data_IF_757673012187
#
_entry.id   IF_757673012187
#
_cell.length_a   1.000
_cell.length_b   1.000
_cell.length_c   1.000
_cell.angle_alpha   90.00
_cell.angle_beta   90.00
_cell.angle_gamma   90.00
#
_symmetry.space_group_name_H-M   'P 1'
#
loop_
_entity.id
_entity.type
_entity.pdbx_description
1 polymer ?
#
# COMPACT_ATOMS: atom_id res chain seq x y z
N UNK A 1 7.08 15.40 1.69
CA UNK A 1 6.52 16.01 0.24
C UNK A 1 6.82 17.50 0.35
N UNK A 2 6.66 18.28 1.38
CA UNK A 2 6.86 19.64 1.43
C UNK A 2 8.15 19.94 1.07
N UNK A 3 9.13 19.29 1.94
CA UNK A 3 10.66 19.50 2.13
C UNK A 3 11.19 19.31 0.29
N UNK A 4 10.61 17.89 0.01
CA UNK A 4 10.97 18.13 -1.54
C UNK A 4 10.71 18.61 -2.20
N UNK A 5 9.70 19.44 -2.41
CA UNK A 5 9.28 20.93 -3.31
C UNK A 5 10.39 21.74 -3.17
N UNK A 6 10.36 22.16 -1.39
CA UNK A 6 11.69 22.78 -1.37
C UNK A 6 12.72 22.56 -1.86
N UNK A 7 13.58 21.64 -2.11
CA UNK A 7 14.61 21.17 -2.56
C UNK A 7 14.77 20.82 -3.66
N UNK A 8 13.61 21.13 -4.42
CA UNK A 8 13.54 21.04 -6.05
C UNK A 8 13.59 22.44 -6.55
N UNK A 9 12.80 23.55 -6.28
CA UNK A 9 12.85 24.32 -6.31
C UNK A 9 14.24 25.32 -5.94
N UNK A 10 14.71 24.91 -5.09
CA UNK A 10 16.23 25.05 -4.68
C UNK A 10 17.28 24.86 -5.88
N UNK A 11 17.18 24.21 -6.28
CA UNK A 11 17.84 22.87 -7.36
C UNK A 11 17.27 23.74 -8.61
N UNK A 12 15.93 24.22 -8.84
CA UNK A 12 15.98 24.49 -10.56
C UNK A 12 16.18 26.28 -9.77
N UNK A 13 16.52 27.00 -9.59
CA UNK A 13 17.00 28.17 -8.92
C UNK A 13 18.48 28.37 -9.31
N UNK A 14 19.22 27.40 -8.50
CA UNK A 14 20.59 27.14 -8.66
C UNK A 14 20.92 26.73 -9.79
N UNK A 15 20.54 25.71 -10.84
CA UNK A 15 21.02 25.96 -12.27
C UNK A 15 20.43 26.99 -13.42
N UNK A 16 19.89 27.74 -13.35
CA UNK A 16 19.46 29.21 -13.60
C UNK A 16 18.12 29.09 -14.49
N UNK A 17 16.90 28.51 -13.67
CA UNK A 17 15.74 28.80 -13.84
C UNK A 17 14.87 28.74 -12.66
N UNK A 18 15.08 29.80 -12.10
CA UNK A 18 14.82 30.69 -11.32
C UNK A 18 13.45 31.42 -11.36
N UNK A 19 13.08 31.56 -12.38
CA UNK A 19 11.56 31.82 -13.62
C UNK A 19 10.62 31.33 -13.53
N UNK A 20 11.31 29.78 -13.42
CA UNK A 20 9.99 28.61 -13.57
C UNK A 20 9.18 28.50 -12.35
N UNK A 21 8.03 28.96 -12.68
CA UNK A 21 7.04 28.27 -11.46
C UNK A 21 6.92 27.18 -11.23
N UNK A 22 6.64 26.79 -10.54
CA UNK A 22 6.71 25.37 -9.29
C UNK A 22 5.28 25.02 -8.65
N UNK A 23 4.15 24.97 -9.23
CA UNK A 23 3.08 24.10 -8.72
C UNK A 23 3.19 23.28 -7.84
N UNK A 24 2.94 22.39 -7.17
CA UNK A 24 2.37 21.21 -6.36
C UNK A 24 1.11 20.94 -6.46
N UNK A 25 0.50 20.41 -6.92
CA UNK A 25 -0.47 19.90 -7.44
C UNK A 25 -1.13 19.05 -6.42
N UNK A 26 -0.49 17.77 -5.85
CA UNK A 26 -0.20 16.90 -5.22
C UNK A 26 0.93 16.12 -4.63
N UNK A 27 0.58 16.09 -3.46
CA UNK A 27 1.53 15.28 -2.23
C UNK A 27 1.30 14.70 -1.24
N UNK A 28 1.97 13.84 -0.61
CA UNK A 28 1.77 13.42 0.72
C UNK A 28 3.03 12.84 0.96
N UNK A 29 3.17 12.44 2.62
CA UNK A 29 4.26 11.67 3.68
C UNK A 29 4.04 10.21 2.94
N UNK A 30 5.01 9.50 3.30
CA UNK A 30 5.05 8.12 3.44
C UNK A 30 3.68 7.42 4.30
N UNK A 31 3.18 6.70 3.58
CA UNK A 31 2.46 5.43 4.88
C UNK A 31 3.46 4.89 5.15
N UNK A 32 3.65 4.94 6.26
CA UNK A 32 4.54 3.97 7.20
C UNK A 32 3.42 3.20 8.27
N UNK A 33 3.78 1.64 8.98
CA UNK A 33 3.41 1.26 9.62
C UNK A 33 4.20 0.61 10.39
N UNK A 34 4.51 0.59 11.69
CA UNK A 34 5.39 -0.70 12.28
C UNK A 34 4.65 -1.96 11.84
N UNK A 35 5.95 -2.95 11.73
CA UNK A 35 5.46 -4.47 11.74
C UNK A 35 5.11 -5.24 12.58
N UNK A 36 5.48 -4.53 14.13
CA UNK A 36 4.89 -5.40 15.10
C UNK A 36 3.04 -4.78 15.78
N UNK A 37 2.95 -4.00 14.88
CA UNK A 37 1.62 -3.22 15.14
C UNK A 37 -0.06 -4.57 15.10
N UNK A 38 -0.81 -4.24 15.60
CA UNK A 38 -1.54 -5.40 15.77
C UNK A 38 -2.33 -5.91 14.64
N UNK A 39 -2.52 -4.69 13.31
CA UNK A 39 -2.82 -5.16 11.96
C UNK A 39 -1.72 -6.28 11.45
N UNK A 40 -0.14 -5.36 11.39
CA UNK A 40 0.08 -6.72 10.58
C UNK A 40 0.27 -7.89 11.49
N UNK A 41 0.06 -7.56 12.39
CA UNK A 41 0.69 -9.28 13.12
C UNK A 41 -1.02 -10.22 13.20
N UNK A 42 -1.78 -9.44 12.72
CA UNK A 42 -3.53 -9.95 12.37
C UNK A 42 -2.99 -10.55 10.87
N UNK A 43 -2.82 -9.71 10.30
CA UNK A 43 -2.31 -10.10 8.70
C UNK A 43 -1.80 -11.33 7.98
N UNK A 44 -0.27 -10.97 9.13
CA UNK A 44 0.35 -12.47 9.19
C UNK A 44 0.24 -13.59 9.55
N UNK A 45 -1.02 -13.80 10.39
CA UNK A 45 -1.55 -14.57 11.33
C UNK A 45 -2.66 -15.26 10.17
N UNK A 46 -3.07 -14.22 9.48
CA UNK A 46 -4.19 -14.72 8.73
C UNK A 46 -3.65 -15.20 7.37
N UNK A 47 -2.24 -14.75 7.20
CA UNK A 47 -1.58 -16.03 6.05
C UNK A 47 -0.95 -17.32 6.45
N UNK A 48 -0.62 -17.25 7.24
CA UNK A 48 -0.38 -18.29 8.37
C UNK A 48 -1.46 -19.42 8.62
N UNK A 49 -2.40 -18.81 8.73
CA UNK A 49 -4.20 -19.67 8.91
C UNK A 49 -4.33 -20.34 7.69
N UNK A 50 -4.00 -19.54 6.69
CA UNK A 50 -4.47 -20.07 5.59
C UNK A 50 -3.46 -20.71 4.37
N UNK A 51 -1.81 -20.86 5.28
CA UNK A 51 -0.74 -22.23 4.86
C UNK A 51 0.37 -21.43 4.48
N UNK A 52 -0.22 -19.92 3.91
CA UNK A 52 1.12 -18.98 3.64
C UNK A 52 1.74 -18.30 4.50
N UNK A 53 3.48 -18.21 4.21
CA UNK A 53 4.61 -17.75 5.16
C UNK A 53 4.84 -16.79 3.99
N UNK A 54 4.06 -15.31 4.07
CA UNK A 54 4.40 -14.02 3.67
C UNK A 54 5.81 -13.27 4.23
N UNK A 55 6.19 -12.76 2.92
CA UNK A 55 7.26 -12.08 3.20
C UNK A 55 6.50 -10.15 3.51
N UNK A 56 7.31 -9.90 4.48
CA UNK A 56 6.92 -8.43 4.85
C UNK A 56 7.59 -7.45 3.98
N UNK A 57 7.13 -7.12 3.62
CA UNK A 57 7.23 -5.99 2.59
C UNK A 57 7.15 -4.36 2.28
N UNK A 58 8.12 -3.77 3.22
CA UNK A 58 7.75 -2.73 4.03
C UNK A 58 8.01 -1.19 3.13
N UNK A 59 8.02 -1.60 1.46
CA UNK A 59 8.16 -0.58 0.17
C UNK A 59 7.40 -0.94 -0.83
N UNK A 60 6.21 -0.53 -0.93
CA UNK A 60 5.74 -0.73 -2.57
C UNK A 60 6.22 0.64 -3.49
N UNK A 61 6.37 0.42 -4.66
CA UNK A 61 6.44 1.27 -5.69
C UNK A 61 5.17 1.96 -6.04
N UNK A 62 3.50 1.79 -5.73
CA UNK A 62 2.81 2.39 -6.15
C UNK A 62 2.75 3.04 -5.01
N UNK A 63 1.74 4.19 -5.43
CA UNK A 63 1.48 5.06 -3.89
C UNK A 63 -0.04 5.24 -3.39
N UNK A 64 -0.46 5.31 -2.45
CA UNK A 64 -1.75 5.96 -1.83
C UNK A 64 -1.53 6.79 -0.59
N UNK A 65 -2.47 7.85 -0.41
CA UNK A 65 -2.70 8.47 0.69
C UNK A 65 -2.99 7.75 2.17
N UNK A 66 -2.33 7.15 2.42
CA UNK A 66 -2.21 6.31 3.51
C UNK A 66 -1.69 7.11 4.74
N UNK A 67 -1.06 7.56 4.62
CA UNK A 67 -0.53 9.12 5.81
C UNK A 67 -1.70 9.44 6.43
N UNK A 68 -2.75 9.87 5.50
CA UNK A 68 -3.95 10.28 6.58
C UNK A 68 -4.76 9.34 7.76
N UNK A 69 -3.99 8.16 7.65
CA UNK A 69 -4.49 7.39 8.76
C UNK A 69 -3.40 7.25 9.45
N UNK A 70 -1.98 6.82 8.90
CA UNK A 70 -0.39 6.60 9.62
C UNK A 70 -0.04 8.08 10.47
N UNK A 71 -0.43 9.25 10.18
CA UNK A 71 0.39 10.41 10.10
C UNK A 71 -0.65 10.91 11.37
N UNK A 72 -0.19 11.76 12.13
CA UNK A 72 -1.26 12.65 13.12
C UNK A 72 -2.54 13.23 12.32
N UNK A 73 -3.60 13.04 12.84
CA UNK A 73 -4.10 12.85 14.17
C UNK A 73 -4.48 11.66 14.98
N UNK A 74 -3.96 10.82 13.70
CA UNK A 74 -4.73 9.36 14.02
C UNK A 74 -3.78 8.28 14.31
N UNK A 75 -3.06 8.17 14.03
CA UNK A 75 -1.96 7.43 14.18
C UNK A 75 -2.35 6.02 14.46
N UNK A 76 -2.97 5.73 13.23
CA UNK A 76 -3.43 4.49 13.17
C UNK A 76 -3.04 3.18 11.88
N UNK A 77 -2.63 2.01 12.32
CA UNK A 77 -2.13 1.24 11.69
C UNK A 77 -2.75 0.97 10.50
N UNK A 78 -1.73 0.69 9.00
CA UNK A 78 -2.77 0.95 7.66
C UNK A 78 -1.81 -0.17 6.46
N UNK A 79 -2.06 -0.60 5.97
CA UNK A 79 -1.36 -1.51 4.98
C UNK A 79 -2.41 -2.25 4.22
N UNK A 80 -1.79 -3.66 3.26
CA UNK A 80 -1.91 -3.78 2.09
C UNK A 80 -1.85 -5.83 2.58
N UNK A 81 -3.58 -5.97 1.78
CA UNK A 81 -4.08 -7.37 2.50
C UNK A 81 -5.03 -7.75 1.23
N UNK A 82 -5.02 -9.05 1.23
CA UNK A 82 -5.57 -9.85 0.21
C UNK A 82 -4.82 -11.41 0.11
N UNK A 83 -5.65 -12.27 -0.47
CA UNK A 83 -5.70 -13.71 -0.47
C UNK A 83 -6.03 -13.53 -2.23
N UNK A 84 -6.57 -12.54 -3.32
CA UNK A 84 -7.09 -12.52 -4.40
C UNK A 84 -5.23 -11.75 -5.31
N UNK A 85 -5.78 -12.02 -6.64
CA UNK A 85 -4.64 -12.07 -7.40
C UNK A 85 -5.14 -11.10 -8.93
N UNK A 86 -4.57 -10.15 -8.77
CA UNK A 86 -4.97 -8.94 -10.26
C UNK A 86 -3.56 -8.44 -10.50
N UNK A 87 -3.02 -7.87 -11.90
CA UNK A 87 -2.03 -7.50 -12.57
C UNK A 87 -2.39 -6.52 -13.53
N UNK A 88 -0.94 -5.55 -13.84
CA UNK A 88 -1.62 -4.69 -15.57
C UNK A 88 -1.94 -3.66 -14.46
N UNK A 89 -2.70 -3.01 -13.61
CA UNK A 89 -2.98 -1.78 -12.96
C UNK A 89 -2.20 -0.97 -13.71
N UNK A 90 -3.28 -0.13 -14.55
CA UNK A 90 -2.85 1.36 -15.32
C UNK A 90 -2.56 0.77 -16.66
N UNK A 91 -2.26 -0.44 -17.44
CA UNK A 91 -2.54 -0.87 -18.45
C UNK A 91 -3.03 -1.79 -19.49
N UNK A 92 -3.21 -1.85 -20.54
CA UNK A 92 -4.04 -3.04 -21.15
C UNK A 92 -3.74 -4.42 -20.70
N UNK A 93 -4.89 -4.96 -21.23
CA UNK A 93 -5.19 -6.07 -20.70
C UNK A 93 -4.50 -6.34 -18.86
N UNK A 94 -5.25 -5.66 -18.13
CA UNK A 94 -5.47 -5.46 -16.85
C UNK A 94 -6.05 -6.05 -16.56
N UNK A 95 -6.25 -7.20 -15.19
CA UNK A 95 -7.29 -8.07 -14.83
C UNK A 95 -7.29 -8.73 -13.16
N UNK A 96 -8.59 -9.69 -13.05
CA UNK A 96 -8.61 -9.66 -11.65
C UNK A 96 -9.10 -10.99 -12.09
N UNK A 97 -8.52 -12.08 -11.03
CA UNK A 97 -9.06 -13.43 -10.94
C UNK A 97 -10.40 -13.71 -10.17
N UNK A 98 -11.09 -14.39 -11.21
CA UNK A 98 -12.53 -14.61 -10.62
C UNK A 98 -12.02 -16.40 -10.35
N UNK A 99 -12.08 -17.34 -11.16
CA UNK A 99 -11.77 -18.45 -10.63
C UNK A 99 -10.61 -18.78 -11.26
N UNK A 100 -9.92 -19.36 -9.83
CA UNK A 100 -8.51 -19.88 -9.91
C UNK A 100 -8.55 -21.52 -10.56
N UNK A 101 -7.92 -21.88 -11.52
CA UNK A 101 -7.37 -23.33 -11.73
C UNK A 101 -5.76 -23.22 -11.08
N UNK A 102 -5.17 -22.96 -10.07
CA UNK A 102 -4.01 -22.67 -9.32
C UNK A 102 -4.43 -23.14 -8.12
N UNK A 103 -4.62 -24.22 -7.36
CA UNK A 103 -4.91 -24.06 -5.90
C UNK A 103 -4.38 -23.27 -4.85
N UNK A 104 -3.42 -22.67 -5.56
CA UNK A 104 -2.00 -21.83 -4.01
C UNK A 104 -2.50 -20.17 -4.58
N UNK A 105 -3.45 -20.51 -5.56
CA UNK A 105 -3.88 -18.73 -6.01
C UNK A 105 -5.46 -18.66 -5.19
N UNK A 106 -5.65 -17.56 -4.79
CA UNK A 106 -7.27 -17.63 -4.34
C UNK A 106 -8.21 -16.97 -5.58
N UNK A 107 -9.18 -17.61 -5.84
CA UNK A 107 -9.73 -16.76 -6.68
C UNK A 107 -11.22 -16.02 -5.50
N UNK A 108 -11.66 -14.68 -6.73
CA UNK A 108 -12.91 -14.41 -5.84
C UNK A 108 -13.28 -14.52 -3.90
N UNK A 109 -14.08 -15.64 -4.23
CA UNK A 109 -14.33 -16.38 -2.72
C UNK A 109 -13.55 -16.23 -2.14
N UNK A 110 -12.41 -16.83 -2.39
CA UNK A 110 -11.37 -16.84 -1.32
C UNK A 110 -10.51 -15.33 -0.92
N UNK A 111 -10.84 -14.78 -1.88
CA UNK A 111 -10.24 -13.32 -1.89
C UNK A 111 -10.87 -12.36 -0.58
N UNK A 112 -12.10 -12.38 -0.91
CA UNK A 112 -13.16 -12.18 0.09
C UNK A 112 -13.24 -12.57 1.30
N UNK A 113 -13.66 -13.76 1.08
CA UNK A 113 -13.40 -14.54 2.85
C UNK A 113 -12.18 -14.23 3.51
N UNK A 114 -11.07 -13.76 2.76
CA UNK A 114 -9.43 -13.41 3.34
C UNK A 114 -9.82 -12.23 4.43
N UNK A 115 -10.45 -11.08 4.24
CA UNK A 115 -10.92 -10.20 4.87
C UNK A 115 -11.39 -10.15 5.73
N UNK A 116 -12.87 -10.89 5.78
CA UNK A 116 -13.45 -11.79 7.20
C UNK A 116 -12.29 -12.29 8.13
N UNK A 117 -11.10 -13.40 7.82
CA UNK A 117 -10.36 -13.61 8.24
C UNK A 117 -9.68 -12.68 9.21
N UNK A 118 -9.17 -12.05 8.32
CA UNK A 118 -8.55 -11.03 9.04
C UNK A 118 -9.55 -10.08 10.27
N UNK A 119 -10.63 -9.67 9.67
CA UNK A 119 -11.25 -9.24 10.65
C UNK A 119 -11.15 -10.16 12.16
N UNK A 120 -11.93 -11.27 12.40
CA UNK A 120 -12.28 -12.08 13.08
C UNK A 120 -10.27 -12.10 13.99
N UNK A 121 -9.67 -12.24 12.99
CA UNK A 121 -7.85 -12.09 13.74
C UNK A 121 -7.46 -10.84 14.12
N UNK A 122 -8.30 -9.95 13.79
CA UNK A 122 -8.03 -8.61 14.54
C UNK A 122 -8.83 -8.00 15.90
N UNK A 123 -10.22 -9.18 15.87
CA UNK A 123 -11.31 -8.76 16.91
C UNK A 123 -10.91 -9.41 18.25
#
# INVERSE_FOLDING_TARGET
AKETLELMKKHLATRGFGDVEVNMTGGYDPTETPADSRLIKAMVATYHKAGIDPLLWPRLAGSWPGVTFTGPPLKLPAGQFGLGHGAGAHAPDEYWLIESANPNVAGMDGAVRSYVDLFYALA
#
